data_IF_428095281688
#
_entry.id   IF_428095281688
#
_cell.length_a   1.000
_cell.length_b   1.000
_cell.length_c   1.000
_cell.angle_alpha   90.00
_cell.angle_beta   90.00
_cell.angle_gamma   90.00
#
_symmetry.space_group_name_H-M   'P 1'
#
loop_
_entity.id
_entity.type
_entity.pdbx_description
1 polymer ?
#
# COMPACT_ATOMS: atom_id res chain seq x y z
N UNK A 1 15.27 15.82 -9.00
CA UNK A 1 14.84 14.32 -9.58
C UNK A 1 12.95 14.10 -9.79
N UNK A 2 13.21 13.51 -11.02
CA UNK A 2 12.09 13.46 -11.51
C UNK A 2 10.74 12.71 -10.66
N UNK A 3 11.05 12.27 -9.89
CA UNK A 3 10.63 11.48 -8.85
C UNK A 3 9.85 12.08 -7.70
N UNK A 4 10.41 13.27 -7.17
CA UNK A 4 9.44 14.25 -6.21
C UNK A 4 8.38 14.98 -7.10
N UNK A 5 8.09 14.97 -8.24
CA UNK A 5 7.39 15.43 -9.58
C UNK A 5 6.29 14.05 -9.42
N UNK A 6 6.80 12.98 -9.35
CA UNK A 6 5.92 11.50 -9.37
C UNK A 6 5.22 11.70 -8.23
N UNK A 7 5.60 11.98 -7.15
CA UNK A 7 5.02 11.94 -5.47
C UNK A 7 3.98 12.81 -5.55
N UNK A 8 4.76 14.10 -5.81
CA UNK A 8 3.37 15.31 -5.68
C UNK A 8 2.19 15.57 -6.73
N UNK A 9 2.40 14.60 -8.01
CA UNK A 9 1.29 14.72 -8.95
C UNK A 9 0.55 13.29 -8.13
N UNK A 10 1.39 12.09 -7.45
CA UNK A 10 -0.03 11.25 -7.23
C UNK A 10 -0.58 11.80 -6.16
N UNK A 11 -0.06 12.60 -5.22
CA UNK A 11 -0.81 13.27 -4.11
C UNK A 11 -2.11 14.32 -4.86
N UNK A 12 -1.63 15.33 -5.40
CA UNK A 12 -2.64 16.16 -6.15
C UNK A 12 -3.70 15.29 -7.21
N UNK A 13 -3.25 14.68 -7.62
CA UNK A 13 -4.05 13.78 -8.94
C UNK A 13 -5.16 12.66 -7.87
N UNK A 14 -4.61 12.32 -6.88
CA UNK A 14 -5.42 11.72 -6.29
C UNK A 14 -6.68 12.81 -5.40
N UNK A 15 -6.06 13.39 -4.67
CA UNK A 15 -7.11 14.46 -4.18
C UNK A 15 -7.97 15.24 -4.86
N UNK A 16 -7.79 15.95 -6.56
CA UNK A 16 -8.78 16.13 -7.35
C UNK A 16 -9.62 14.97 -7.96
N UNK A 17 -9.05 13.71 -8.36
CA UNK A 17 -9.84 12.47 -8.60
C UNK A 17 -11.02 12.24 -7.35
N UNK A 18 -10.79 12.21 -6.22
CA UNK A 18 -11.80 12.13 -5.27
C UNK A 18 -12.53 13.40 -4.74
N UNK A 19 -12.11 14.58 -5.39
CA UNK A 19 -12.99 15.75 -5.17
C UNK A 19 -13.80 15.72 -5.92
N UNK A 20 -13.59 15.33 -7.85
CA UNK A 20 -14.47 15.38 -8.69
C UNK A 20 -15.72 13.62 -8.58
N UNK A 21 -15.05 13.18 -8.13
CA UNK A 21 -15.59 11.66 -7.90
C UNK A 21 -16.95 11.84 -7.15
N UNK A 22 -16.79 13.13 -6.33
CA UNK A 22 -17.49 13.00 -4.82
C UNK A 22 -17.68 12.10 -3.87
N UNK A 23 -16.21 11.47 -4.24
CA UNK A 23 -16.13 10.66 -3.27
C UNK A 23 -15.02 10.28 -1.84
N UNK A 24 -14.84 12.38 -1.98
CA UNK A 24 -13.73 12.37 -0.50
C UNK A 24 -14.19 12.48 0.69
N UNK A 25 -13.86 11.28 1.83
CA UNK A 25 -14.33 11.81 3.03
C UNK A 25 -13.28 11.22 4.22
N UNK A 26 -13.09 12.06 4.95
CA UNK A 26 -12.01 11.92 5.95
C UNK A 26 -12.78 11.23 7.36
N UNK A 27 -11.50 9.41 6.59
CA UNK A 27 -11.83 8.41 7.58
C UNK A 27 -10.65 8.40 8.60
N UNK A 28 -10.68 8.61 9.90
CA UNK A 28 -9.19 8.44 10.39
C UNK A 28 -9.51 7.22 10.99
N UNK A 29 -10.15 6.19 11.23
CA UNK A 29 -10.15 4.86 11.60
C UNK A 29 -11.10 3.90 10.55
N UNK A 30 -11.16 3.46 9.46
CA UNK A 30 -11.93 3.03 8.64
C UNK A 30 -12.42 1.39 9.26
N UNK A 31 -13.68 1.72 9.45
CA UNK A 31 -14.94 0.58 9.68
C UNK A 31 -14.22 -1.19 9.66
N UNK A 32 -13.59 -1.34 8.50
CA UNK A 32 -12.83 -2.58 8.83
C UNK A 32 -11.87 -2.90 10.05
N UNK A 33 -10.92 -1.36 10.39
CA UNK A 33 -9.96 -1.54 11.35
C UNK A 33 -10.58 -1.19 12.87
N UNK A 34 -11.76 -0.90 12.88
CA UNK A 34 -12.38 -0.61 14.01
C UNK A 34 -13.48 -1.88 14.48
N UNK A 35 -13.60 -2.76 13.54
CA UNK A 35 -14.62 -4.04 14.08
C UNK A 35 -13.45 -5.16 14.23
N UNK A 36 -12.23 -5.12 13.73
CA UNK A 36 -11.18 -6.10 14.13
C UNK A 36 -9.89 -5.61 15.26
N UNK A 37 -9.69 -5.07 14.97
CA UNK A 37 -8.80 -4.50 16.18
C UNK A 37 -9.10 -2.86 16.91
N UNK A 38 -10.03 -2.23 16.90
CA UNK A 38 -10.88 -1.44 17.86
C UNK A 38 -10.24 -0.47 17.25
N UNK A 39 -11.21 0.61 17.55
CA UNK A 39 -11.29 2.40 17.53
C UNK A 39 -10.42 3.28 18.07
N UNK A 40 -9.04 3.11 18.40
CA UNK A 40 -8.28 3.53 18.86
C UNK A 40 -7.40 3.89 17.67
N UNK A 41 -7.54 5.40 17.81
CA UNK A 41 -6.57 6.41 16.98
C UNK A 41 -4.93 6.24 16.56
N UNK A 42 -4.63 5.90 17.85
CA UNK A 42 -3.47 5.83 18.20
C UNK A 42 -3.26 4.12 17.58
N UNK A 43 -3.44 3.46 17.64
CA UNK A 43 -3.27 1.93 17.07
C UNK A 43 -3.39 1.61 16.12
N UNK A 44 -4.00 2.62 15.44
CA UNK A 44 -4.30 2.65 13.73
C UNK A 44 -3.25 3.21 13.11
N UNK A 45 -2.91 4.39 13.48
CA UNK A 45 -1.46 5.56 13.41
C UNK A 45 -0.21 4.41 13.41
N UNK A 46 -0.03 3.94 14.36
CA UNK A 46 0.95 3.30 15.12
C UNK A 46 1.10 2.06 13.85
N UNK A 47 -0.40 1.01 13.65
CA UNK A 47 -0.36 0.25 12.59
C UNK A 47 0.24 0.40 11.48
N UNK A 48 -0.13 1.71 10.81
CA UNK A 48 -0.01 2.18 9.65
C UNK A 48 1.60 2.71 9.34
N UNK A 49 2.12 3.49 10.60
CA UNK A 49 3.19 3.42 10.70
C UNK A 49 4.58 2.54 10.58
N UNK A 50 4.29 1.33 11.29
CA UNK A 50 4.80 0.00 11.21
C UNK A 50 5.08 -0.64 10.49
N UNK A 51 3.55 -0.53 9.43
CA UNK A 51 3.36 -1.27 8.26
C UNK A 51 4.04 -0.97 7.45
N UNK A 52 4.36 0.94 7.12
CA UNK A 52 4.66 1.57 6.10
C UNK A 52 6.62 1.34 6.35
N UNK A 53 6.81 1.49 7.40
CA UNK A 53 8.54 0.71 7.47
C UNK A 53 8.65 -0.35 6.74
N UNK A 54 8.21 -1.57 7.55
CA UNK A 54 7.99 -3.20 6.63
C UNK A 54 7.87 -2.90 5.26
N UNK A 55 7.06 -1.61 4.72
CA UNK A 55 7.05 -2.03 3.42
C UNK A 55 8.01 -1.38 2.70
N UNK A 56 8.60 0.19 3.32
CA UNK A 56 9.81 0.49 3.04
C UNK A 56 11.03 -0.31 3.04
N UNK A 57 11.20 -1.40 4.00
CA UNK A 57 12.36 -2.20 4.29
C UNK A 57 12.30 -3.45 3.22
N UNK A 58 11.21 -4.18 2.95
CA UNK A 58 10.95 -4.88 1.89
C UNK A 58 11.23 -3.94 0.26
N UNK A 59 10.60 -3.15 0.05
CA UNK A 59 10.84 -2.67 -1.22
C UNK A 59 12.51 -2.43 -1.57
N UNK A 60 13.07 -1.93 -0.84
CA UNK A 60 14.68 -1.90 -0.15
C UNK A 60 15.22 -3.14 -0.68
N UNK A 61 15.01 -4.39 -0.14
CA UNK A 61 15.91 -5.11 0.03
C UNK A 61 15.28 -6.05 -1.96
N UNK A 62 13.39 -5.95 -1.87
CA UNK A 62 13.68 -6.49 -3.50
C UNK A 62 14.36 -5.31 -4.46
N UNK A 63 14.36 -4.15 -4.68
CA UNK A 63 14.91 -3.90 -5.26
C UNK A 63 14.47 -2.73 -6.67
N UNK A 64 13.08 -2.63 -5.64
CA UNK A 64 11.92 -2.00 -6.09
C UNK A 64 10.70 -2.36 -5.38
N UNK A 65 9.66 -1.61 -5.94
CA UNK A 65 8.36 -1.51 -5.18
C UNK A 65 6.78 -1.98 -6.53
N UNK A 66 5.99 -2.06 -6.08
CA UNK A 66 4.82 -2.72 -6.89
C UNK A 66 4.88 -2.18 -7.92
N UNK A 67 4.59 -1.05 -7.72
CA UNK A 67 4.41 -0.34 -9.36
C UNK A 67 5.62 -0.33 -10.35
N UNK A 68 6.74 -0.31 -9.29
CA UNK A 68 8.23 -0.68 -10.46
C UNK A 68 8.72 -2.46 -10.63
N UNK A 69 8.12 -3.03 -10.28
CA UNK A 69 7.89 -4.79 -10.71
C UNK A 69 6.99 -4.99 -10.90
N UNK A 70 5.50 -4.76 -10.34
CA UNK A 70 3.85 -5.00 -11.25
C UNK A 70 3.51 -4.46 -12.09
N UNK A 71 4.50 -3.13 -12.48
CA UNK A 71 3.67 -2.88 -13.55
C UNK A 71 4.63 -2.65 -14.85
N UNK A 72 6.03 -2.43 -14.61
CA UNK A 72 6.93 -1.85 -15.43
C UNK A 72 7.88 -3.50 -15.65
N UNK A 73 7.97 -3.91 -14.69
CA UNK A 73 8.73 -5.14 -14.27
C UNK A 73 8.43 -6.12 -15.43
N UNK A 74 6.67 -6.65 -14.97
CA UNK A 74 6.25 -8.03 -15.67
C UNK A 74 5.74 -7.32 -16.82
N UNK A 75 5.59 -6.03 -17.75
CA UNK A 75 5.38 -5.72 -19.18
C UNK A 75 6.87 -6.26 -20.08
N UNK A 76 7.97 -6.10 -19.07
CA UNK A 76 9.66 -6.20 -19.50
C UNK A 76 9.74 -7.98 -19.87
N UNK A 77 8.84 -8.87 -19.05
CA UNK A 77 8.84 -9.87 -19.02
C UNK A 77 9.92 -10.54 -18.00
N UNK A 78 10.61 -9.43 -17.30
CA UNK A 78 11.90 -9.64 -16.10
C UNK A 78 11.53 -10.71 -15.08
N UNK A 79 12.28 -11.79 -15.27
CA UNK A 79 11.79 -12.64 -14.43
C UNK A 79 11.86 -12.61 -13.16
N UNK A 80 13.21 -11.62 -12.48
CA UNK A 80 13.09 -11.34 -11.32
C UNK A 80 11.89 -10.42 -10.93
N UNK A 81 10.67 -9.75 -11.46
CA UNK A 81 9.96 -8.99 -11.27
C UNK A 81 8.54 -9.98 -11.46
N UNK A 82 8.71 -10.69 -11.53
CA UNK A 82 7.23 -11.97 -11.79
C UNK A 82 7.72 -12.27 -10.38
N UNK A 83 8.97 -12.56 -9.84
CA UNK A 83 9.17 -13.42 -8.39
C UNK A 83 8.70 -12.72 -7.20
N UNK A 84 9.30 -11.33 -7.73
CA UNK A 84 8.84 -10.18 -6.68
C UNK A 84 7.59 -10.01 -6.94
N UNK A 85 6.77 -9.75 -7.57
CA UNK A 85 5.34 -9.64 -8.12
C UNK A 85 4.54 -10.71 -6.96
N UNK A 86 4.93 -11.69 -7.40
CA UNK A 86 4.20 -13.32 -6.79
C UNK A 86 4.49 -13.01 -5.16
N UNK A 87 5.78 -13.01 -4.79
CA UNK A 87 6.03 -12.72 -3.31
C UNK A 87 5.22 -11.52 -2.54
N UNK A 88 5.05 -10.37 -3.57
CA UNK A 88 4.39 -9.49 -2.69
C UNK A 88 2.77 -9.56 -2.54
N UNK A 89 2.45 -10.47 -3.65
CA UNK A 89 0.84 -10.47 -3.28
C UNK A 89 0.57 -11.78 -2.24
N UNK A 90 1.39 -13.04 -2.61
CA UNK A 90 1.51 -13.74 -1.53
C UNK A 90 1.16 -13.19 0.06
N UNK A 91 2.38 -12.65 0.41
CA UNK A 91 2.54 -12.09 1.40
C UNK A 91 2.28 -11.12 1.65
N UNK A 92 1.15 -10.11 1.33
CA UNK A 92 0.01 -9.38 1.17
C UNK A 92 -1.43 -10.28 1.24
N UNK A 93 -1.93 -11.30 1.27
CA UNK A 93 -2.46 -12.12 1.03
C UNK A 93 -2.53 -12.60 2.70
N UNK A 94 -1.69 -13.58 2.94
CA UNK A 94 -1.19 -14.12 4.29
C UNK A 94 -1.41 -12.92 5.64
N UNK A 95 -0.87 -11.71 5.10
CA UNK A 95 -0.85 -10.48 5.79
C UNK A 95 -1.95 -10.22 6.39
N UNK A 96 -3.32 -9.92 5.30
CA UNK A 96 -4.81 -9.87 5.36
C UNK A 96 -5.31 -10.84 6.13
N UNK A 97 -5.18 -12.43 5.93
CA UNK A 97 -5.42 -13.24 6.50
C UNK A 97 -5.39 -13.43 7.80
N UNK A 98 -3.93 -12.98 8.21
CA UNK A 98 -3.32 -12.90 9.56
C UNK A 98 -4.26 -11.91 10.39
N UNK A 99 -4.28 -10.76 9.83
CA UNK A 99 -4.80 -9.52 10.24
C UNK A 99 -6.50 -9.96 10.34
N UNK A 100 -6.87 -10.38 9.77
CA UNK A 100 -8.58 -10.19 9.07
C UNK A 100 -8.74 -11.13 9.21
N UNK A 101 -8.73 -12.72 9.00
CA UNK A 101 -9.01 -13.72 8.54
C UNK A 101 -10.37 -14.54 10.08
N UNK A 102 -10.37 -13.79 10.49
CA UNK A 102 -11.09 -14.14 11.73
C UNK A 102 -12.58 -13.59 11.38
N UNK A 103 -12.99 -12.61 10.50
CA UNK A 103 -14.29 -11.99 10.52
C UNK A 103 -15.18 -12.56 9.22
#
# INVERSE_FOLDING_TARGET
DWEWMLVLGIVVGALISSVLSGSFRFENVPLIWKETIGGGPLLRFAGAFIGGLLLGFGARMAGGCTSGHGISGTIQLALSSWLAFIAFFVGGILTALFIYGGI
#
